data_IF_972962604799
#
_entry.id   IF_972962604799
#
_cell.length_a   1.000
_cell.length_b   1.000
_cell.length_c   1.000
_cell.angle_alpha   90.00
_cell.angle_beta   90.00
_cell.angle_gamma   90.00
#
_symmetry.space_group_name_H-M   'P 1'
#
loop_
_entity.id
_entity.type
_entity.pdbx_description
1 polymer ?
#
# COMPACT_ATOMS: atom_id res chain seq x y z
N UNK A 1 8.59 -12.54 33.63
CA UNK A 1 9.07 -11.24 33.68
C UNK A 1 8.65 -10.08 32.65
N UNK A 2 7.66 -9.32 33.80
CA UNK A 2 6.42 -8.25 33.14
C UNK A 2 7.15 -7.28 32.75
N UNK A 3 7.03 -7.33 31.19
CA UNK A 3 7.07 -6.07 30.65
C UNK A 3 6.26 -5.15 31.15
N UNK A 4 6.12 -3.90 31.51
CA UNK A 4 4.89 -2.83 31.45
C UNK A 4 5.07 -2.20 30.22
N UNK A 5 3.58 -1.85 30.16
CA UNK A 5 3.36 -1.12 28.48
C UNK A 5 3.46 -0.07 29.02
N UNK A 6 4.65 0.47 28.57
CA UNK A 6 4.50 2.24 28.78
C UNK A 6 3.90 2.90 27.53
N UNK A 7 3.13 4.03 28.28
CA UNK A 7 1.76 4.86 27.90
C UNK A 7 2.15 6.14 27.08
N UNK A 8 2.96 5.83 25.66
CA UNK A 8 3.25 7.47 25.64
C UNK A 8 2.58 9.09 26.43
N UNK A 9 3.30 9.91 26.71
CA UNK A 9 3.58 10.87 27.33
C UNK A 9 3.52 12.09 26.41
N UNK A 10 1.94 12.33 25.97
CA UNK A 10 2.47 13.89 25.56
C UNK A 10 1.13 14.76 25.97
N UNK A 11 1.37 16.04 26.42
CA UNK A 11 0.82 17.27 27.74
C UNK A 11 -0.07 16.09 28.61
N UNK A 12 0.85 15.50 29.65
CA UNK A 12 -0.16 15.27 30.85
C UNK A 12 -0.98 14.39 30.69
N UNK A 13 -1.85 14.07 29.21
CA UNK A 13 -2.89 12.82 29.45
C UNK A 13 -2.38 11.74 28.79
N UNK A 14 -2.75 10.58 29.94
CA UNK A 14 -2.80 9.22 29.64
C UNK A 14 -3.75 8.99 27.63
N UNK A 15 -3.66 8.56 26.94
CA UNK A 15 -4.25 8.41 25.48
C UNK A 15 -4.89 6.64 25.73
N UNK A 16 -5.90 6.71 26.24
CA UNK A 16 -6.04 4.75 26.13
C UNK A 16 -6.70 4.47 24.77
N UNK A 17 -5.99 3.84 24.35
CA UNK A 17 -6.59 3.08 23.05
C UNK A 17 -7.72 1.78 23.73
N UNK A 18 -8.88 1.84 23.25
CA UNK A 18 -9.83 0.50 23.90
C UNK A 18 -9.84 -0.60 22.80
N UNK A 19 -9.29 0.22 21.77
CA UNK A 19 -9.73 -1.16 20.44
C UNK A 19 -8.24 -1.89 20.33
N UNK A 20 -7.49 -0.73 20.22
CA UNK A 20 -6.11 -1.80 20.28
C UNK A 20 -6.13 -2.96 21.63
N UNK A 21 -6.32 -2.46 23.19
CA UNK A 21 -6.42 -3.26 23.90
C UNK A 21 -7.53 -4.20 23.87
N UNK A 22 -8.46 -4.18 23.13
CA UNK A 22 -9.26 -4.86 22.88
C UNK A 22 -8.66 -6.10 22.11
N UNK A 23 -7.85 -5.83 20.89
CA UNK A 23 -6.98 -6.55 19.87
C UNK A 23 -6.15 -7.48 20.67
N UNK A 24 -5.06 -6.95 21.25
CA UNK A 24 -4.03 -6.72 22.00
C UNK A 24 -4.37 -8.43 23.43
N UNK A 25 -5.44 -7.60 24.56
CA UNK A 25 -5.85 -8.48 25.12
C UNK A 25 -6.54 -10.25 24.84
N UNK A 26 -7.17 -10.02 23.13
CA UNK A 26 -7.31 -11.58 23.02
C UNK A 26 -6.23 -12.19 22.46
N UNK A 27 -4.81 -11.26 22.15
CA UNK A 27 -3.88 -11.82 21.79
C UNK A 27 -3.09 -12.42 22.53
N UNK A 28 -3.59 -11.73 24.38
CA UNK A 28 -3.03 -12.48 25.48
C UNK A 28 -3.13 -13.15 26.59
N UNK A 29 -4.93 -13.64 25.88
CA UNK A 29 -5.20 -14.84 26.41
C UNK A 29 -4.32 -16.08 26.38
N UNK A 30 -4.04 -17.21 27.73
CA UNK A 30 -3.16 -17.80 27.62
C UNK A 30 -3.46 -19.19 26.67
N UNK A 31 -4.33 -18.93 25.80
CA UNK A 31 -4.62 -20.10 24.67
C UNK A 31 -3.13 -19.58 23.37
N UNK A 32 -2.68 -20.34 23.06
CA UNK A 32 -1.99 -20.36 21.72
C UNK A 32 -2.83 -19.76 20.58
N UNK A 33 -2.82 -19.00 20.15
CA UNK A 33 -3.47 -18.43 18.89
C UNK A 33 -3.99 -19.89 18.15
N UNK A 34 -4.67 -20.23 18.07
CA UNK A 34 -5.04 -21.28 17.85
C UNK A 34 -5.31 -21.34 16.46
N UNK A 35 -4.83 -22.69 15.66
CA UNK A 35 -5.07 -23.02 14.19
C UNK A 35 -5.87 -22.73 13.14
N UNK A 36 -6.72 -21.64 14.15
CA UNK A 36 -8.58 -21.76 14.13
C UNK A 36 -8.46 -20.42 12.75
N UNK A 37 -9.33 -20.77 12.08
CA UNK A 37 -9.34 -19.84 11.38
C UNK A 37 -10.31 -18.68 11.57
N UNK A 38 -10.21 -17.47 11.08
CA UNK A 38 -10.77 -16.51 11.33
C UNK A 38 -12.35 -16.59 11.21
N UNK A 39 -13.59 -16.29 12.49
CA UNK A 39 -15.02 -16.02 12.08
C UNK A 39 -15.55 -15.60 10.73
N UNK A 40 -16.51 -16.21 9.94
CA UNK A 40 -16.92 -16.09 8.46
C UNK A 40 -17.13 -14.65 8.14
N UNK A 41 -17.74 -13.73 9.21
CA UNK A 41 -17.77 -12.79 8.91
C UNK A 41 -16.31 -11.36 8.75
N UNK A 42 -15.39 -12.13 10.07
CA UNK A 42 -13.70 -11.53 10.22
C UNK A 42 -13.26 -11.93 8.46
N UNK A 43 -12.88 -12.67 8.61
CA UNK A 43 -12.67 -13.15 6.90
C UNK A 43 -12.89 -12.82 5.76
N UNK A 44 -14.63 -12.38 5.67
CA UNK A 44 -14.91 -11.75 4.81
C UNK A 44 -14.51 -10.32 4.39
N UNK A 45 -14.87 -9.56 5.80
CA UNK A 45 -14.16 -8.49 5.96
C UNK A 45 -12.72 -8.17 5.35
N UNK A 46 -12.00 -9.33 5.61
CA UNK A 46 -10.21 -9.15 4.60
C UNK A 46 -10.62 -9.35 3.55
N UNK A 47 -11.18 -10.12 2.59
CA UNK A 47 -11.63 -10.27 1.11
C UNK A 47 -11.85 -8.77 0.60
N UNK A 48 -13.21 -8.22 1.19
CA UNK A 48 -13.96 -7.53 0.75
C UNK A 48 -12.84 -6.02 0.88
N UNK A 49 -11.86 -5.86 1.41
CA UNK A 49 -10.73 -4.46 1.88
C UNK A 49 -9.64 -5.22 0.65
N UNK A 50 -9.18 -6.14 0.40
CA UNK A 50 -8.97 -6.44 -1.23
C UNK A 50 -9.06 -6.50 -2.48
N UNK A 51 -10.33 -6.59 -2.18
CA UNK A 51 -10.69 -6.38 -3.53
C UNK A 51 -11.66 -5.06 -3.73
N UNK A 52 -12.09 -4.50 -3.16
CA UNK A 52 -12.81 -3.42 -2.97
C UNK A 52 -11.57 -1.92 -3.09
N UNK A 53 -10.27 -2.40 -2.78
CA UNK A 53 -8.99 -1.21 -2.53
C UNK A 53 -9.05 -0.85 -4.04
N UNK A 54 -8.73 0.48 -4.16
CA UNK A 54 -8.45 1.01 -5.64
C UNK A 54 -7.93 2.04 -5.39
N UNK A 55 -6.55 2.28 -6.45
CA UNK A 55 -5.60 3.91 -6.08
C UNK A 55 -7.01 4.83 -6.89
N UNK A 56 -6.54 5.90 -5.48
CA UNK A 56 -7.38 6.81 -6.10
C UNK A 56 -6.58 8.30 -6.26
N UNK A 57 -7.32 9.15 -7.12
CA UNK A 57 -6.76 10.26 -7.51
C UNK A 57 -7.57 11.62 -7.56
N UNK A 58 -8.62 11.29 -8.00
CA UNK A 58 -9.55 12.61 -8.18
C UNK A 58 -11.26 12.42 -6.98
N UNK A 59 -10.67 11.14 -6.37
CA UNK A 59 -12.16 11.56 -5.25
C UNK A 59 -11.89 11.88 -4.17
N UNK A 60 -10.44 12.81 -3.74
CA UNK A 60 -10.44 12.94 -2.42
C UNK A 60 -11.08 14.40 -1.94
N UNK A 61 -11.82 13.75 -0.73
CA UNK A 61 -12.31 14.79 0.12
C UNK A 61 -11.01 16.02 0.77
N UNK A 62 -11.41 17.33 1.19
CA UNK A 62 -10.73 18.69 1.87
C UNK A 62 -11.46 18.07 3.88
N UNK A 63 -11.27 16.55 4.22
CA UNK A 63 -11.43 16.45 5.16
C UNK A 63 -9.93 15.60 5.55
N UNK A 64 -10.28 16.40 6.97
CA UNK A 64 -8.74 15.69 7.95
C UNK A 64 -8.74 14.38 8.43
N UNK A 65 -7.98 13.72 8.51
CA UNK A 65 -7.69 12.03 8.79
C UNK A 65 -7.59 12.53 10.38
N UNK A 66 -8.04 12.11 11.35
CA UNK A 66 -7.80 12.00 12.99
C UNK A 66 -6.33 11.43 13.03
N UNK A 67 -5.79 11.42 14.04
CA UNK A 67 -4.64 11.39 14.30
C UNK A 67 -4.72 9.94 14.90
N UNK A 68 -5.52 9.36 15.84
CA UNK A 68 -5.75 7.98 15.82
C UNK A 68 -6.06 7.05 14.55
N UNK A 69 -6.69 7.80 13.73
CA UNK A 69 -7.02 6.63 12.35
C UNK A 69 -5.54 6.41 11.74
N UNK A 70 -4.87 7.52 11.75
CA UNK A 70 -3.53 7.82 11.32
C UNK A 70 -2.42 6.48 11.72
N UNK A 71 -3.09 6.68 12.76
CA UNK A 71 -1.58 5.90 13.91
C UNK A 71 -2.30 4.77 13.81
N UNK A 72 -3.55 4.35 13.59
CA UNK A 72 -4.19 2.34 13.19
C UNK A 72 -3.24 1.99 11.80
N UNK A 73 -3.34 3.15 10.44
CA UNK A 73 -2.69 2.93 9.39
C UNK A 73 -1.25 2.65 9.33
N UNK A 74 -0.48 3.45 10.45
CA UNK A 74 1.09 3.06 10.35
C UNK A 74 1.19 2.12 11.08
N UNK A 75 0.20 1.75 12.58
CA UNK A 75 0.50 0.26 12.64
C UNK A 75 0.33 -0.62 12.15
N UNK A 76 -0.83 -0.64 11.31
CA UNK A 76 -0.68 -2.10 10.31
C UNK A 76 0.23 -1.80 9.33
N UNK A 77 0.55 -0.91 8.77
CA UNK A 77 2.20 -0.77 8.01
C UNK A 77 3.28 -1.53 8.97
N UNK A 78 3.59 -0.99 9.60
CA UNK A 78 4.60 -1.45 10.55
C UNK A 78 4.49 -3.13 11.09
N UNK A 79 3.33 -3.75 11.18
CA UNK A 79 3.02 -5.24 11.36
C UNK A 79 3.53 -5.92 9.80
N UNK A 80 3.96 -5.11 8.80
CA UNK A 80 4.24 -6.07 7.72
C UNK A 80 5.12 -7.22 8.51
N UNK A 81 5.84 -8.19 6.99
CA UNK A 81 6.75 -8.89 7.44
C UNK A 81 8.13 -8.63 6.71
N UNK A 82 9.35 -8.75 7.38
CA UNK A 82 10.56 -8.39 6.47
C UNK A 82 11.41 -9.46 7.07
N UNK A 83 12.04 -9.32 5.38
CA UNK A 83 13.21 -10.09 5.86
C UNK A 83 14.14 -10.15 6.76
N UNK A 84 14.62 -11.11 7.69
CA UNK A 84 15.72 -11.11 9.21
C UNK A 84 14.86 -9.86 9.92
N UNK A 85 13.76 -9.86 9.53
CA UNK A 85 12.78 -8.90 10.97
C UNK A 85 13.62 -7.70 11.19
N UNK A 86 13.61 -7.11 9.74
CA UNK A 86 14.84 -5.82 9.56
C UNK A 86 14.25 -4.63 9.36
N UNK A 87 12.95 -4.88 9.56
CA UNK A 87 11.72 -4.08 9.05
C UNK A 87 12.39 -2.46 8.65
N UNK A 88 12.79 -2.43 7.39
CA UNK A 88 13.46 -1.43 6.79
C UNK A 88 12.83 -0.37 6.64
N UNK A 89 11.60 -0.09 7.13
CA UNK A 89 10.76 1.01 6.31
C UNK A 89 10.90 2.35 7.45
N UNK A 90 11.08 3.89 6.67
CA UNK A 90 10.83 4.59 7.45
C UNK A 90 9.32 5.66 6.63
N UNK A 91 8.15 6.58 7.32
CA UNK A 91 7.41 7.13 7.45
C UNK A 91 7.54 8.13 7.74
N UNK A 92 7.37 9.28 6.29
CA UNK A 92 7.29 10.80 6.14
C UNK A 92 6.25 10.99 5.88
N UNK A 93 5.62 11.87 7.27
CA UNK A 93 4.39 12.48 6.25
C UNK A 93 4.51 14.09 6.21
N UNK A 94 3.57 14.12 5.33
CA UNK A 94 3.53 14.94 4.44
C UNK A 94 2.27 16.21 4.32
N UNK A 95 2.51 17.07 5.08
CA UNK A 95 0.95 17.93 5.78
C UNK A 95 0.84 19.41 5.06
N UNK A 96 2.62 19.89 5.05
CA UNK A 96 2.45 20.91 4.35
C UNK A 96 2.45 21.44 2.68
N UNK A 97 1.20 22.34 2.79
CA UNK A 97 1.00 22.83 0.96
C UNK A 97 2.38 22.91 0.31
N UNK A 98 2.69 23.78 1.08
CA UNK A 98 4.33 24.13 0.12
C UNK A 98 5.56 23.09 -0.60
N UNK A 99 5.17 21.94 0.76
CA UNK A 99 6.09 20.60 0.34
C UNK A 99 5.20 19.85 -0.62
N UNK A 100 4.18 19.99 -0.88
CA UNK A 100 3.21 19.12 -1.64
C UNK A 100 3.19 19.55 -3.00
N UNK A 101 2.90 21.06 -2.81
CA UNK A 101 3.21 21.71 -4.35
C UNK A 101 4.20 21.71 -4.88
N UNK A 102 6.00 21.52 -4.39
CA UNK A 102 7.01 21.19 -4.82
C UNK A 102 7.00 19.82 -5.54
N UNK A 103 6.43 19.01 -4.77
CA UNK A 103 6.47 17.50 -4.96
C UNK A 103 5.76 17.65 -6.26
N UNK A 104 4.52 18.02 -6.56
CA UNK A 104 3.78 18.09 -7.54
C UNK A 104 4.35 18.66 -9.01
N UNK A 105 5.06 19.66 -8.42
CA UNK A 105 5.47 20.28 -9.77
C UNK A 105 7.09 19.79 -10.19
N UNK A 106 7.60 18.51 -9.67
CA UNK A 106 8.65 17.53 -9.54
C UNK A 106 7.18 16.14 -10.78
N UNK A 107 6.18 16.12 -9.77
CA UNK A 107 5.80 14.65 -10.69
C UNK A 107 4.97 15.34 -12.09
N UNK A 108 4.79 16.87 -12.42
CA UNK A 108 4.46 17.49 -13.66
C UNK A 108 5.90 17.50 -14.80
N UNK A 109 6.23 17.89 -14.13
CA UNK A 109 7.89 17.37 -14.95
C UNK A 109 8.15 16.18 -15.68
N UNK A 110 8.30 15.08 -14.74
CA UNK A 110 8.68 13.65 -15.14
C UNK A 110 7.65 13.35 -16.10
N UNK A 111 5.99 13.76 -15.35
CA UNK A 111 4.68 13.04 -16.53
C UNK A 111 4.97 13.90 -17.79
N UNK A 112 5.13 14.69 -17.71
CA UNK A 112 5.59 15.23 -19.56
C UNK A 112 6.64 14.88 -20.30
N UNK A 113 7.80 14.12 -19.41
CA UNK A 113 8.97 13.25 -19.93
C UNK A 113 7.92 11.54 -20.49
N UNK A 114 7.73 11.80 -19.22
CA UNK A 114 6.72 10.42 -19.65
C UNK A 114 5.33 10.32 -20.93
N UNK A 115 4.87 11.24 -21.01
CA UNK A 115 4.11 11.38 -22.08
C UNK A 115 4.83 11.13 -23.08
N UNK A 116 5.63 11.87 -23.32
CA UNK A 116 6.66 11.75 -24.61
C UNK A 116 7.31 10.59 -24.84
N UNK A 117 7.70 9.22 -24.04
CA UNK A 117 7.73 8.41 -24.91
C UNK A 117 6.64 7.20 -25.32
N UNK A 118 5.27 7.68 -24.85
CA UNK A 118 4.32 7.33 -26.08
C UNK A 118 3.93 7.59 -27.41
N UNK A 119 3.52 7.09 -27.82
CA UNK A 119 2.83 7.48 -29.60
C UNK A 119 1.67 7.44 -29.43
N UNK A 120 1.04 8.25 -30.73
CA UNK A 120 0.00 8.25 -31.50
C UNK A 120 -1.22 7.81 -30.47
N UNK A 121 -1.75 7.10 -30.50
CA UNK A 121 -3.29 7.02 -29.53
C UNK A 121 -2.82 6.46 -28.44
N UNK A 122 -1.93 6.15 -27.81
CA UNK A 122 -1.38 5.54 -26.30
C UNK A 122 -1.28 6.97 -25.84
N UNK A 123 -0.52 8.18 -26.56
CA UNK A 123 0.02 9.07 -25.91
C UNK A 123 -1.71 10.46 -26.19
N UNK A 124 -2.46 9.95 -26.47
CA UNK A 124 -3.64 10.85 -26.47
C UNK A 124 -4.26 10.32 -25.19
N UNK A 125 -4.72 8.68 -25.00
CA UNK A 125 -4.85 8.08 -23.64
C UNK A 125 -4.23 8.44 -22.84
N UNK A 126 -2.97 8.36 -22.07
CA UNK A 126 -2.23 9.25 -21.45
C UNK A 126 -2.34 10.26 -20.83
N UNK A 127 -2.50 11.17 -21.70
CA UNK A 127 -2.68 12.69 -21.67
C UNK A 127 -4.08 13.16 -21.10
N UNK A 128 -4.96 11.74 -20.78
CA UNK A 128 -6.43 12.15 -20.84
C UNK A 128 -6.39 11.43 -18.94
N UNK A 129 -5.04 10.37 -18.68
CA UNK A 129 -5.21 10.16 -17.19
C UNK A 129 -4.80 11.19 -16.24
N UNK A 130 -5.72 11.08 -15.09
CA UNK A 130 -5.64 11.86 -13.68
C UNK A 130 -4.08 10.64 -13.13
N UNK A 131 -3.13 10.95 -12.87
CA UNK A 131 -1.79 10.19 -12.58
C UNK A 131 -1.48 10.50 -10.84
N UNK A 132 -2.50 11.51 -10.42
CA UNK A 132 -2.12 11.81 -8.81
C UNK A 132 -2.98 12.51 -8.02
N UNK A 133 -2.95 12.55 -7.37
CA UNK A 133 -3.60 13.56 -6.37
C UNK A 133 -3.21 14.17 -5.27
N UNK A 134 -1.62 14.42 -4.92
CA UNK A 134 -0.90 15.31 -4.44
C UNK A 134 -1.40 16.29 -3.73
N UNK A 135 -2.00 17.34 -3.97
CA UNK A 135 -2.16 18.70 -3.56
C UNK A 135 -3.87 18.37 -3.12
N UNK A 136 -5.01 17.22 -3.94
CA UNK A 136 -5.79 16.98 -3.52
C UNK A 136 -6.36 16.29 -2.23
N UNK A 137 -5.09 15.33 -2.13
CA UNK A 137 -5.30 14.68 -0.56
C UNK A 137 -4.50 15.45 0.31
N UNK A 138 -5.40 15.48 1.86
CA UNK A 138 -4.90 16.32 2.54
C UNK A 138 -3.76 15.86 3.48
N UNK A 139 -3.47 14.48 3.49
CA UNK A 139 -1.96 14.00 3.60
C UNK A 139 -1.21 13.06 3.00
N UNK A 140 -0.16 13.38 2.53
CA UNK A 140 0.99 12.87 1.46
C UNK A 140 1.90 12.07 2.41
N UNK A 141 2.07 10.84 2.37
CA UNK A 141 3.25 9.63 3.03
C UNK A 141 4.10 9.28 1.91
N UNK A 142 5.20 9.69 2.83
CA UNK A 142 6.64 9.07 1.60
C UNK A 142 7.14 7.50 2.68
N UNK A 143 7.00 6.51 2.16
CA UNK A 143 7.61 5.39 2.18
C UNK A 143 8.73 4.90 1.99
N UNK A 144 9.85 4.54 2.69
CA UNK A 144 11.23 4.67 2.49
C UNK A 144 11.59 3.36 2.99
N UNK A 145 12.93 2.82 2.03
CA UNK A 145 13.51 2.23 2.44
C UNK A 145 15.02 2.35 2.82
N UNK A 146 15.25 2.16 4.30
CA UNK A 146 16.88 1.98 5.05
C UNK A 146 17.59 0.62 4.58
N UNK A 147 18.33 0.57 3.25
CA UNK A 147 19.23 -0.64 3.22
C UNK A 147 19.88 -0.76 4.15
N UNK A 148 20.76 -0.59 4.75
CA UNK A 148 21.58 -0.39 5.68
C UNK A 148 20.99 -1.07 7.54
N UNK A 149 20.14 -0.43 7.45
CA UNK A 149 19.43 -1.03 9.00
C UNK A 149 19.65 -2.61 8.92
N UNK A 150 20.20 -2.57 10.32
CA UNK A 150 20.31 -3.48 11.04
C UNK A 150 22.09 -4.24 10.02
N UNK A 151 22.58 -3.41 9.24
CA UNK A 151 23.79 -4.02 8.86
C UNK A 151 23.73 -4.69 7.42
N UNK A 152 25.12 -4.71 6.86
CA UNK A 152 25.26 -5.64 5.56
C UNK A 152 25.01 -6.83 5.67
N UNK A 153 25.10 -7.57 6.41
CA UNK A 153 24.35 -9.34 6.23
C UNK A 153 23.04 -9.26 6.76
N UNK A 154 22.07 -9.43 6.11
CA UNK A 154 20.65 -9.58 6.65
C UNK A 154 20.47 -11.18 6.53
N UNK A 155 19.72 -12.03 7.67
CA UNK A 155 19.59 -13.01 7.68
C UNK A 155 18.12 -13.22 6.49
N UNK A 156 18.86 -13.64 5.64
CA UNK A 156 17.48 -13.90 3.99
C UNK A 156 17.39 -13.35 2.98
N UNK A 157 18.72 -11.98 2.88
CA UNK A 157 18.99 -11.38 1.92
C UNK A 157 20.74 -11.64 1.91
N UNK A 158 20.53 -12.56 1.79
CA UNK A 158 22.18 -12.67 1.47
C UNK A 158 22.27 -12.99 0.12
N UNK A 159 21.67 -13.55 -0.59
CA UNK A 159 21.55 -13.85 -2.28
C UNK A 159 20.59 -12.67 -2.89
N UNK A 160 19.34 -12.58 -2.43
CA UNK A 160 18.19 -11.52 -3.18
C UNK A 160 18.62 -10.54 -2.30
N UNK A 161 19.20 -9.74 -2.86
CA UNK A 161 19.43 -7.82 -2.26
C UNK A 161 18.73 -7.62 -1.83
N UNK A 162 16.97 -7.54 -3.10
CA UNK A 162 16.25 -7.05 -2.89
C UNK A 162 14.94 -7.57 -1.98
N UNK A 163 15.45 -7.99 -1.51
CA UNK A 163 14.70 -8.83 -0.06
C UNK A 163 13.84 -7.63 0.67
N UNK A 164 14.95 -6.54 0.82
CA UNK A 164 14.13 -5.30 1.88
C UNK A 164 13.27 -3.86 1.17
N UNK A 165 13.33 -3.90 -0.30
CA UNK A 165 12.49 -3.22 -0.79
C UNK A 165 11.14 -4.18 -0.87
N UNK A 166 11.47 -5.34 -1.61
CA UNK A 166 10.11 -5.95 -1.11
C UNK A 166 9.16 -6.01 0.06
N UNK A 167 10.46 -6.23 1.49
CA UNK A 167 9.34 -5.87 2.63
C UNK A 167 9.14 -4.57 3.04
N UNK A 168 9.78 -3.65 2.42
CA UNK A 168 8.86 -2.32 2.73
C UNK A 168 8.03 -2.23 2.28
N UNK A 169 7.59 -2.81 0.22
CA UNK A 169 6.11 -3.02 -0.40
C UNK A 169 5.44 -4.03 0.13
N UNK A 170 5.61 -4.75 1.15
CA UNK A 170 4.51 -5.51 2.25
C UNK A 170 3.94 -4.48 3.04
N UNK A 171 4.59 -3.41 3.81
CA UNK A 171 4.25 -2.61 4.55
C UNK A 171 3.44 -1.61 4.01
N UNK A 172 4.07 -1.09 2.66
CA UNK A 172 2.73 -0.36 1.98
C UNK A 172 1.33 -0.85 1.39
N UNK A 173 0.98 -2.06 0.84
CA UNK A 173 -0.25 -2.79 1.00
C UNK A 173 -0.75 -3.25 2.36
N UNK A 174 0.25 -3.10 3.43
CA UNK A 174 -0.73 -3.18 5.15
C UNK A 174 -1.42 -2.06 5.49
N UNK A 175 -1.03 -1.13 5.19
CA UNK A 175 -0.96 0.27 5.14
C UNK A 175 -2.46 0.62 3.85
N UNK A 176 -2.22 0.19 3.01
CA UNK A 176 -3.72 0.41 1.98
C UNK A 176 -4.83 -0.54 2.02
N UNK A 177 -4.45 -1.98 2.62
CA UNK A 177 -6.30 -2.47 2.97
C UNK A 177 -6.25 -2.04 4.11
N UNK A 178 -5.39 -1.69 5.17
CA UNK A 178 -6.43 -0.92 6.33
C UNK A 178 -6.90 -0.27 6.04
N UNK A 179 -6.09 1.31 5.44
CA UNK A 179 -6.61 2.26 4.63
C UNK A 179 -8.14 2.03 4.43
N UNK A 180 -8.46 1.00 3.19
CA UNK A 180 -9.38 0.88 2.65
C UNK A 180 -10.65 0.55 3.63
N UNK A 181 -10.54 -0.47 4.76
CA UNK A 181 -11.11 -0.77 5.82
C UNK A 181 -11.74 0.32 6.67
N UNK A 182 -11.04 1.37 6.55
CA UNK A 182 -11.36 2.95 7.68
C UNK A 182 -12.10 3.72 6.72
N UNK A 183 -12.04 3.59 5.15
CA UNK A 183 -12.66 4.05 4.22
C UNK A 183 -12.24 5.24 3.61
N UNK A 184 -10.35 5.32 4.51
CA UNK A 184 -9.55 6.14 3.46
C UNK A 184 -9.08 6.11 2.51
N UNK A 185 -8.76 6.29 0.97
CA UNK A 185 -8.48 6.45 -0.38
C UNK A 185 -7.07 6.75 -0.31
N UNK A 186 -6.32 5.73 -1.13
CA UNK A 186 -5.03 5.90 -1.30
C UNK A 186 -4.61 6.15 -2.68
N UNK A 187 -3.77 6.91 -2.91
CA UNK A 187 -3.12 6.79 -4.33
C UNK A 187 -1.73 6.84 -4.36
N UNK A 188 -1.30 6.05 -5.46
CA UNK A 188 0.52 5.52 -5.40
C UNK A 188 1.02 6.44 -6.61
N UNK A 189 1.58 7.35 -5.96
CA UNK A 189 2.21 8.27 -7.42
C UNK A 189 3.81 7.64 -7.60
N UNK A 190 4.51 7.28 -8.62
CA UNK A 190 5.21 7.00 -8.54
C UNK A 190 6.28 7.41 -9.76
N UNK A 191 5.73 8.71 -10.43
CA UNK A 191 6.06 9.73 -11.54
C UNK A 191 7.53 10.49 -11.19
N UNK A 192 8.17 10.19 -10.98
CA UNK A 192 9.08 11.00 -10.17
C UNK A 192 10.70 10.22 -10.28
N UNK A 193 11.45 11.39 -10.69
CA UNK A 193 13.24 10.95 -10.38
C UNK A 193 13.74 11.23 -9.34
N UNK A 194 14.14 10.14 -8.88
CA UNK A 194 14.23 9.51 -7.48
C UNK A 194 15.23 10.82 -6.61
N UNK A 195 16.27 11.07 -7.33
CA UNK A 195 17.35 11.68 -6.80
C UNK A 195 16.51 13.36 -6.16
N UNK A 196 15.34 14.03 -7.14
CA UNK A 196 14.61 15.34 -7.07
C UNK A 196 13.91 15.11 -6.27
N UNK A 197 13.16 13.90 -5.84
CA UNK A 197 12.08 13.39 -4.78
C UNK A 197 12.71 13.79 -3.44
N UNK A 198 14.32 12.69 -3.56
CA UNK A 198 14.73 13.04 -2.24
C UNK A 198 15.39 14.05 -1.49
N UNK A 199 15.54 15.12 -2.86
CA UNK A 199 16.07 16.09 -2.28
C UNK A 199 15.12 17.25 -1.97
N UNK A 200 14.21 17.05 -2.87
CA UNK A 200 12.73 17.84 -1.90
C UNK A 200 12.47 17.47 -1.11
N UNK A 201 12.43 16.06 -0.36
CA UNK A 201 11.75 15.98 0.89
C UNK A 201 13.15 15.39 2.05
N UNK A 202 14.51 16.15 1.20
CA UNK A 202 15.44 15.96 2.42
C UNK A 202 15.94 14.96 2.85
N UNK A 203 15.65 13.91 2.26
CA UNK A 203 16.15 12.56 2.10
C UNK A 203 17.48 12.49 1.66
N UNK A 204 18.68 11.36 2.70
CA UNK A 204 20.03 10.82 2.12
C UNK A 204 19.72 9.90 1.01
N UNK A 205 20.59 10.20 0.27
CA UNK A 205 21.02 9.35 -0.95
C UNK A 205 21.08 7.82 -0.68
N UNK A 206 21.43 7.54 0.68
CA UNK A 206 21.44 5.90 1.17
C UNK A 206 20.43 5.50 1.18
N UNK A 207 19.34 6.44 1.27
CA UNK A 207 17.59 6.12 2.11
C UNK A 207 16.97 5.94 0.54
N UNK A 208 15.69 4.97 -0.18
CA UNK A 208 15.38 4.56 -1.06
C UNK A 208 13.74 4.95 -0.97
N UNK A 209 13.13 5.81 -1.42
CA UNK A 209 11.58 6.25 -1.20
C UNK A 209 11.28 5.15 -2.48
N UNK A 210 10.30 4.64 -1.42
CA UNK A 210 9.34 2.98 -2.31
C UNK A 210 7.84 3.80 -2.82
N UNK A 211 7.61 4.47 -2.14
CA UNK A 211 5.96 4.99 -2.22
C UNK A 211 6.21 6.48 -1.69
N UNK A 212 5.49 6.66 -2.78
CA UNK A 212 4.87 8.10 -2.78
C UNK A 212 3.36 8.25 -2.73
N UNK A 213 2.85 8.18 -1.22
CA UNK A 213 1.09 7.87 -0.89
C UNK A 213 0.14 9.45 -1.05
N UNK A 214 -0.92 9.19 -1.63
CA UNK A 214 -1.75 10.78 -1.24
C UNK A 214 -2.64 9.92 -0.31
N UNK A 215 -3.01 9.94 0.98
CA UNK A 215 -4.68 9.57 1.65
C UNK A 215 -5.65 10.87 2.07
N UNK A 216 -6.58 10.34 1.73
CA UNK A 216 -7.56 11.29 2.07
C UNK A 216 -9.10 10.59 2.79
N UNK A 217 -10.44 10.98 3.04
CA UNK A 217 -11.63 10.59 2.47
C UNK A 217 -11.71 10.49 1.21
N UNK A 218 -12.75 9.74 0.93
CA UNK A 218 -12.92 10.21 -0.50
C UNK A 218 -14.56 9.92 -0.61
N UNK A 219 -15.70 10.53 -1.89
CA UNK A 219 -16.35 11.12 -2.24
C UNK A 219 -17.26 9.50 -2.77
N UNK A 220 -16.08 8.36 -3.63
CA UNK A 220 -16.12 7.01 -3.68
C UNK A 220 -15.04 6.00 -3.90
N UNK A 221 -15.28 5.10 -4.03
CA UNK A 221 -14.46 4.21 -4.15
C UNK A 221 -15.16 3.33 -6.10
N UNK A 222 -14.62 4.11 -6.74
CA UNK A 222 -14.98 3.09 -8.01
C UNK A 222 -14.93 1.66 -8.00
N UNK A 223 -16.02 1.04 -8.63
CA UNK A 223 -16.44 -0.39 -8.40
C UNK A 223 -15.14 -0.81 -9.36
N UNK A 224 -14.41 -0.02 -10.56
CA UNK A 224 -13.28 -0.79 -11.12
C UNK A 224 -12.44 0.06 -11.16
N UNK A 225 -10.88 -0.48 -11.31
CA UNK A 225 -9.65 0.14 -11.91
C UNK A 225 -9.68 1.48 -12.60
N UNK A 226 -9.64 2.90 -12.37
CA UNK A 226 -9.60 3.76 -13.05
C UNK A 226 -8.82 4.05 -14.64
N UNK A 227 -8.14 2.64 -14.36
CA UNK A 227 -7.10 2.94 -15.87
C UNK A 227 -7.70 1.57 -16.90
N UNK A 228 -8.54 0.80 -15.25
CA UNK A 228 -9.41 -0.08 -16.58
C UNK A 228 -10.45 0.56 -17.14
N UNK A 229 -11.07 1.22 -16.17
CA UNK A 229 -12.46 2.23 -16.88
C UNK A 229 -11.83 2.83 -18.32
N UNK A 230 -11.01 3.68 -18.39
CA UNK A 230 -10.02 4.67 -19.36
C UNK A 230 -9.79 3.59 -20.58
N UNK A 231 -9.48 2.20 -20.02
CA UNK A 231 -9.28 1.56 -21.30
C UNK A 231 -7.41 1.65 -21.62
N UNK A 232 -6.80 2.18 -20.58
CA UNK A 232 -5.72 1.90 -20.68
C UNK A 232 -5.07 0.32 -20.52
N UNK A 233 -4.94 -0.71 -19.92
CA UNK A 233 -5.26 -1.92 -19.85
C UNK A 233 -6.12 -2.61 -18.91
N UNK A 234 -6.82 -4.18 -19.00
CA UNK A 234 -7.80 -5.04 -18.10
C UNK A 234 -6.67 -5.94 -17.59
N UNK A 235 -7.45 -6.07 -16.35
CA UNK A 235 -7.34 -7.26 -15.84
C UNK A 235 -6.79 -8.35 -16.42
N UNK A 236 -6.02 -9.46 -15.94
CA UNK A 236 -5.51 -10.72 -16.47
C UNK A 236 -6.46 -11.74 -16.00
N UNK A 237 -6.83 -12.82 -17.37
CA UNK A 237 -7.40 -13.89 -16.57
C UNK A 237 -6.43 -14.61 -15.44
N UNK A 238 -6.83 -15.10 -14.16
CA UNK A 238 -6.04 -15.41 -13.28
C UNK A 238 -5.33 -16.95 -13.59
N UNK A 239 -6.25 -17.81 -14.37
CA UNK A 239 -5.83 -18.81 -15.12
C UNK A 239 -4.29 -18.80 -15.80
N UNK A 240 -4.55 -17.38 -16.44
CA UNK A 240 -3.35 -17.57 -17.70
C UNK A 240 -2.11 -16.86 -16.71
N UNK A 241 -1.89 -17.10 -15.47
CA UNK A 241 -0.74 -16.52 -14.79
C UNK A 241 0.14 -17.61 -13.59
N UNK A 242 -0.92 -18.73 -13.17
CA UNK A 242 -0.78 -19.84 -12.42
C UNK A 242 -0.09 -21.12 -13.62
N UNK A 243 0.96 -21.16 -12.98
CA UNK A 243 1.36 -22.88 -13.73
C UNK A 243 2.40 -23.82 -12.20
N UNK A 244 2.05 -24.86 -12.94
CA UNK A 244 2.47 -26.08 -11.96
C UNK A 244 4.13 -26.35 -11.49
N UNK A 245 4.56 -26.40 -10.81
CA UNK A 245 6.09 -27.25 -10.96
C UNK A 245 7.09 -26.13 -11.43
N UNK A 246 6.73 -25.36 -12.53
CA UNK A 246 7.68 -25.09 -13.54
C UNK A 246 6.89 -24.21 -14.12
N UNK A 247 7.92 -22.99 -14.62
CA UNK A 247 7.64 -21.97 -15.20
C UNK A 247 6.95 -21.94 -16.83
N UNK A 248 5.77 -21.84 -16.95
CA UNK A 248 5.28 -22.27 -18.45
C UNK A 248 4.23 -23.22 -18.46
N UNK A 249 4.17 -23.75 -17.20
CA UNK A 249 3.56 -25.31 -17.44
C UNK A 249 2.28 -24.99 -16.43
N UNK A 250 1.34 -25.53 -17.54
CA UNK A 250 -0.58 -25.33 -17.16
C UNK A 250 -0.95 -26.18 -16.76
N UNK A 251 -2.11 -26.32 -15.86
CA UNK A 251 -2.58 -27.54 -15.46
C UNK A 251 -3.42 -28.30 -16.33
N UNK A 252 -3.15 -27.92 -17.49
CA UNK A 252 -4.23 -28.83 -18.96
C UNK A 252 -5.93 -28.68 -18.55
N UNK A 253 -6.31 -29.30 -19.54
CA UNK A 253 -7.78 -29.33 -19.69
C UNK A 253 -8.82 -29.31 -18.63
N UNK A 254 -8.52 -30.61 -17.72
CA UNK A 254 -8.52 -31.07 -16.30
C UNK A 254 -8.54 -30.52 -15.12
N UNK A 255 -7.77 -29.47 -15.07
CA UNK A 255 -7.32 -28.11 -13.67
C UNK A 255 -8.37 -28.03 -13.37
N UNK A 256 -8.88 -28.51 -11.86
CA UNK A 256 -9.80 -28.01 -11.05
C UNK A 256 -10.10 -27.36 -10.60
N UNK A 257 -8.11 -26.06 -10.31
CA UNK A 257 -8.10 -25.10 -9.24
C UNK A 257 -8.81 -23.89 -10.83
N UNK A 258 -7.98 -24.12 -12.06
CA UNK A 258 -8.59 -23.14 -13.37
C UNK A 258 -10.39 -22.91 -13.20
N UNK A 259 -10.85 -23.71 -13.33
CA UNK A 259 -12.45 -24.44 -13.22
C UNK A 259 -12.95 -23.35 -11.97
N UNK A 260 -12.29 -23.70 -10.81
CA UNK A 260 -12.41 -22.82 -9.34
C UNK A 260 -12.24 -21.39 -9.67
N UNK A 261 -11.18 -20.82 -10.00
CA UNK A 261 -10.60 -19.57 -10.60
C UNK A 261 -12.00 -19.07 -10.98
N UNK A 262 -12.48 -19.51 -12.70
CA UNK A 262 -13.90 -19.28 -13.41
C UNK A 262 -14.71 -19.17 -12.40
N UNK A 263 -15.23 -20.10 -11.94
CA UNK A 263 -16.53 -19.79 -11.15
C UNK A 263 -15.97 -18.56 -9.73
N UNK A 264 -14.91 -18.42 -9.22
CA UNK A 264 -14.48 -17.40 -8.35
C UNK A 264 -14.79 -15.82 -8.71
N UNK A 265 -14.29 -15.81 -9.94
CA UNK A 265 -14.21 -14.62 -10.95
C UNK A 265 -15.68 -14.23 -11.02
N UNK A 266 -16.25 -15.21 -11.27
CA UNK A 266 -18.20 -14.78 -11.75
C UNK A 266 -18.64 -14.32 -10.34
N UNK A 267 -18.26 -14.69 -9.29
CA UNK A 267 -19.06 -14.67 -7.85
C UNK A 267 -18.38 -13.41 -7.70
N UNK A 268 -17.51 -12.70 -7.81
CA UNK A 268 -17.02 -11.96 -7.24
C UNK A 268 -16.78 -10.41 -8.29
N UNK A 269 -18.01 -10.77 -9.28
CA UNK A 269 -17.38 -9.48 -10.57
C UNK A 269 -16.37 -8.99 -11.32
N UNK A 270 -15.29 -10.03 -11.32
CA UNK A 270 -14.42 -9.57 -12.11
C UNK A 270 -14.54 -10.33 -13.69
N UNK A 271 -14.79 -9.15 -14.67
CA UNK A 271 -15.21 -9.63 -15.81
C UNK A 271 -13.56 -9.29 -16.65
#
# INVERSE_FOLDING_TARGET
>A
MRIGCEAGIKGGRIVYYPMLDKVLRRMNTSESPASHPFSEAARDAVYQAIFSRRDVRSQFLPKAIPDEVLGRLLMAAHHAPSVGFMQPWNFLLIRSADTKARVQGLFRKANEEARDLFADKRKDLYSRLKLEGITDAPINLCITCDRERTGQTVLGRTHMKEMDLYSTVCAVQNLWLAARAEGIGVGWVSIFHQHELNAALGIPENIVPIAYLCLGYVSEFLDRPELEKAGWLSRLPLEELVFHDTWGKTGGDDDSLAKTYQALRQQYGYA
#
